data_IF_206982406019
#
_entry.id   IF_206982406019
#
_cell.length_a   1.000
_cell.length_b   1.000
_cell.length_c   1.000
_cell.angle_alpha   90.00
_cell.angle_beta   90.00
_cell.angle_gamma   90.00
#
_symmetry.space_group_name_H-M   'P 1'
#
loop_
_entity.id
_entity.type
_entity.pdbx_description
1 polymer ?
#
# COMPACT_ATOMS: atom_id res chain seq x y z
N UNK A 1 -30.37 -31.37 9.73
CA UNK A 1 -29.12 -30.19 10.47
C UNK A 1 -27.80 -30.56 10.12
N UNK A 2 -27.21 -31.73 10.51
CA UNK A 2 -25.65 -32.06 10.18
C UNK A 2 -25.63 -32.36 8.83
N UNK A 3 -26.35 -33.08 7.90
CA UNK A 3 -26.44 -33.23 6.61
C UNK A 3 -26.46 -31.99 5.52
N UNK A 4 -27.25 -30.72 5.86
CA UNK A 4 -27.64 -29.55 5.58
C UNK A 4 -25.99 -28.72 5.72
N UNK A 5 -25.28 -28.65 6.84
CA UNK A 5 -24.25 -28.01 7.32
C UNK A 5 -23.28 -28.91 5.89
N UNK A 6 -22.99 -30.31 6.06
CA UNK A 6 -21.83 -30.48 5.36
C UNK A 6 -21.93 -30.19 4.04
N UNK A 7 -23.77 -30.61 3.09
CA UNK A 7 -23.88 -30.23 2.00
C UNK A 7 -23.68 -28.11 1.69
N UNK A 8 -23.95 -28.26 2.82
CA UNK A 8 -23.49 -25.95 2.66
C UNK A 8 -21.92 -25.96 2.29
N UNK A 9 -21.00 -26.62 3.17
CA UNK A 9 -19.58 -26.26 2.46
C UNK A 9 -19.29 -26.97 1.55
N UNK A 10 -19.63 -28.19 1.11
CA UNK A 10 -19.43 -28.65 -0.20
C UNK A 10 -20.06 -27.75 -1.29
N UNK A 11 -20.95 -27.51 -1.40
CA UNK A 11 -21.60 -26.13 -2.36
C UNK A 11 -20.32 -25.05 -2.18
N UNK A 12 -19.68 -24.81 -1.17
CA UNK A 12 -19.13 -23.39 -0.66
C UNK A 12 -17.51 -24.16 -1.40
N UNK A 13 -17.40 -24.90 -1.16
CA UNK A 13 -15.61 -25.40 -1.90
C UNK A 13 -16.34 -25.40 -3.49
N UNK A 14 -16.97 -26.18 -3.75
CA UNK A 14 -17.41 -26.19 -5.30
C UNK A 14 -17.35 -25.04 -5.82
N UNK A 15 -18.03 -23.32 -5.08
CA UNK A 15 -17.72 -22.04 -5.77
C UNK A 15 -16.97 -21.76 -5.76
N UNK A 16 -15.75 -21.95 -4.81
CA UNK A 16 -14.93 -21.95 -4.85
C UNK A 16 -13.64 -21.85 -6.04
N UNK A 17 -13.53 -22.85 -6.17
CA UNK A 17 -13.37 -23.72 -7.43
C UNK A 17 -13.63 -23.40 -8.76
N UNK A 18 -14.65 -22.87 -8.74
CA UNK A 18 -15.48 -22.40 -9.75
C UNK A 18 -15.09 -20.84 -10.05
N UNK A 19 -14.63 -19.94 -8.72
CA UNK A 19 -14.13 -18.46 -8.97
C UNK A 19 -13.03 -18.48 -9.46
N UNK A 20 -12.11 -19.76 -8.69
CA UNK A 20 -10.61 -19.78 -9.51
C UNK A 20 -10.23 -20.23 -10.33
N UNK A 21 -11.29 -20.79 -11.36
CA UNK A 21 -11.51 -21.12 -12.95
C UNK A 21 -10.97 -22.35 -12.72
N UNK A 22 -11.01 -23.49 -11.95
CA UNK A 22 -11.14 -24.61 -12.00
C UNK A 22 -12.15 -25.71 -12.42
N UNK A 23 -12.88 -25.00 -12.83
CA UNK A 23 -14.32 -25.69 -13.02
C UNK A 23 -15.20 -24.51 -14.51
N UNK A 24 -16.04 -25.38 -15.06
CA UNK A 24 -16.57 -24.98 -16.11
C UNK A 24 -16.57 -23.55 -15.77
N UNK A 25 -16.95 -22.47 -17.42
CA UNK A 25 -17.73 -21.24 -17.27
C UNK A 25 -18.72 -20.51 -17.58
N UNK A 26 -19.77 -21.56 -16.42
CA UNK A 26 -20.94 -21.30 -16.46
C UNK A 26 -21.85 -20.53 -15.52
N UNK A 27 -21.48 -18.80 -15.49
CA UNK A 27 -21.99 -17.88 -14.64
C UNK A 27 -23.64 -18.63 -13.74
N UNK A 28 -24.21 -19.31 -14.75
CA UNK A 28 -25.37 -19.30 -13.74
C UNK A 28 -25.45 -20.67 -12.76
N UNK A 29 -24.16 -21.26 -13.36
CA UNK A 29 -23.69 -23.01 -12.20
C UNK A 29 -22.71 -22.21 -10.96
N UNK A 30 -21.97 -21.10 -11.40
CA UNK A 30 -21.55 -20.73 -10.24
C UNK A 30 -22.69 -19.82 -8.80
N UNK A 31 -23.76 -19.41 -9.47
CA UNK A 31 -24.81 -18.71 -9.30
C UNK A 31 -26.12 -19.46 -8.04
N UNK A 32 -26.02 -20.86 -9.30
CA UNK A 32 -26.88 -21.99 -8.46
C UNK A 32 -25.75 -22.61 -7.15
N UNK A 33 -24.62 -22.90 -7.07
CA UNK A 33 -24.13 -23.25 -6.30
C UNK A 33 -24.18 -22.07 -5.26
N UNK A 34 -23.64 -21.34 -5.42
CA UNK A 34 -23.67 -20.09 -4.34
C UNK A 34 -24.75 -19.82 -3.55
N UNK A 35 -26.25 -20.37 -4.07
CA UNK A 35 -27.46 -19.73 -3.97
C UNK A 35 -27.98 -21.18 -2.83
N UNK A 36 -27.65 -22.25 -3.29
CA UNK A 36 -27.91 -23.42 -2.26
C UNK A 36 -26.64 -23.38 -1.05
N UNK A 37 -25.90 -22.83 -1.32
CA UNK A 37 -24.49 -22.84 -0.07
C UNK A 37 -25.04 -21.92 0.72
N UNK A 38 -25.77 -20.90 0.40
CA UNK A 38 -26.84 -20.26 1.06
C UNK A 38 -27.41 -20.48 2.04
N UNK A 39 -28.70 -21.17 1.12
CA UNK A 39 -29.58 -21.92 1.69
C UNK A 39 -29.87 -22.69 2.88
N UNK A 40 -28.77 -23.72 2.58
CA UNK A 40 -28.36 -24.79 2.94
C UNK A 40 -27.45 -24.61 4.55
N UNK A 41 -26.86 -23.32 4.38
CA UNK A 41 -25.81 -22.74 5.11
C UNK A 41 -26.61 -21.87 6.32
N UNK A 42 -27.77 -21.17 5.70
CA UNK A 42 -28.70 -20.65 6.69
C UNK A 42 -29.79 -21.73 7.61
N UNK A 43 -30.19 -22.68 6.95
CA UNK A 43 -30.98 -23.63 7.43
C UNK A 43 -30.08 -24.56 8.65
N UNK A 44 -28.91 -24.58 8.49
CA UNK A 44 -27.98 -25.37 9.41
C UNK A 44 -27.24 -24.14 10.32
N UNK A 45 -27.35 -22.76 10.12
CA UNK A 45 -26.76 -21.67 11.04
C UNK A 45 -26.50 -21.78 12.62
N UNK A 46 -27.34 -22.42 13.17
CA UNK A 46 -26.78 -22.54 15.10
C UNK A 46 -25.70 -24.22 14.70
N UNK A 47 -24.95 -24.56 13.69
CA UNK A 47 -23.91 -25.37 13.85
C UNK A 47 -22.61 -25.12 12.85
N UNK A 48 -23.13 -23.66 11.92
CA UNK A 48 -22.15 -23.26 11.68
C UNK A 48 -21.30 -22.29 12.35
N UNK A 49 -19.76 -21.99 12.68
CA UNK A 49 -19.04 -21.54 13.12
C UNK A 49 -19.28 -20.07 12.35
N UNK A 50 -18.75 -19.15 13.20
CA UNK A 50 -19.29 -17.82 12.89
C UNK A 50 -18.44 -17.12 11.53
N UNK A 51 -16.93 -17.69 11.70
CA UNK A 51 -16.09 -17.26 10.42
C UNK A 51 -16.64 -17.98 9.39
N UNK A 52 -17.23 -19.22 9.64
CA UNK A 52 -17.55 -19.91 7.88
C UNK A 52 -18.56 -19.65 7.23
N UNK A 53 -19.55 -19.02 8.36
CA UNK A 53 -21.24 -18.62 8.24
C UNK A 53 -20.82 -16.85 7.45
N UNK A 54 -19.97 -16.42 8.12
CA UNK A 54 -19.45 -15.46 7.29
C UNK A 54 -18.72 -15.33 5.98
N UNK A 55 -18.01 -16.28 5.39
CA UNK A 55 -17.25 -16.54 4.31
C UNK A 55 -18.35 -17.05 3.47
N UNK A 56 -19.44 -17.83 3.92
CA UNK A 56 -20.37 -18.08 2.65
C UNK A 56 -20.87 -17.35 2.48
N UNK A 57 -21.44 -16.17 2.83
CA UNK A 57 -22.23 -14.83 2.69
C UNK A 57 -20.95 -14.20 1.97
N UNK A 58 -19.63 -13.62 2.01
CA UNK A 58 -18.47 -13.03 1.24
C UNK A 58 -18.20 -13.56 -0.51
N UNK A 59 -18.19 -15.54 -0.15
CA UNK A 59 -17.83 -15.76 -0.95
C UNK A 59 -19.16 -15.74 -2.07
N UNK A 60 -20.29 -15.62 -1.66
CA UNK A 60 -21.60 -15.34 -2.69
C UNK A 60 -21.67 -14.28 -3.14
N UNK A 61 -20.92 -13.42 -2.22
CA UNK A 61 -20.89 -11.72 -2.79
C UNK A 61 -19.90 -11.85 -3.74
N UNK A 62 -18.70 -12.32 -3.83
CA UNK A 62 -17.59 -12.38 -4.83
C UNK A 62 -18.24 -13.31 -6.34
N UNK A 63 -18.74 -14.30 -6.23
CA UNK A 63 -19.81 -14.89 -7.05
C UNK A 63 -20.76 -14.18 -8.04
N UNK A 64 -21.67 -13.22 -6.79
CA UNK A 64 -22.40 -11.96 -7.67
C UNK A 64 -22.07 -10.99 -8.79
N UNK A 65 -21.02 -10.37 -8.02
CA UNK A 65 -19.87 -9.81 -8.29
C UNK A 65 -19.33 -10.06 -9.69
N UNK A 66 -18.83 -11.04 -9.83
CA UNK A 66 -18.23 -12.02 -11.27
C UNK A 66 -19.17 -11.93 -12.07
N UNK A 67 -20.24 -12.46 -11.66
CA UNK A 67 -21.28 -13.04 -12.45
C UNK A 67 -22.28 -11.90 -13.51
N UNK A 68 -22.76 -10.95 -12.36
CA UNK A 68 -23.51 -9.74 -12.49
C UNK A 68 -22.63 -8.01 -12.70
N UNK A 69 -21.44 -8.16 -13.28
CA UNK A 69 -20.79 -7.01 -13.00
C UNK A 69 -22.04 -5.79 -13.61
N UNK A 70 -21.59 -5.08 -12.79
CA UNK A 70 -22.49 -3.52 -12.49
C UNK A 70 -24.20 -3.71 -12.47
N UNK A 71 -24.85 -4.90 -12.20
CA UNK A 71 -26.05 -5.04 -12.23
C UNK A 71 -26.25 -5.91 -10.70
N UNK A 72 -27.29 -5.74 -10.14
CA UNK A 72 -27.86 -6.51 -8.72
C UNK A 72 -27.18 -6.18 -7.40
N UNK A 73 -26.02 -5.16 -7.61
CA UNK A 73 -24.82 -4.36 -6.46
C UNK A 73 -26.35 -4.83 -5.53
N UNK A 74 -27.25 -4.45 -5.18
CA UNK A 74 -28.19 -4.57 -4.29
C UNK A 74 -27.37 -5.84 -3.20
N UNK A 75 -28.03 -6.93 -4.56
CA UNK A 75 -27.41 -8.39 -3.80
C UNK A 75 -26.14 -8.32 -3.15
N UNK A 76 -25.23 -8.04 -3.33
CA UNK A 76 -23.87 -8.04 -3.24
C UNK A 76 -23.43 -7.12 -1.52
N UNK A 77 -24.24 -5.93 -1.85
CA UNK A 77 -24.45 -5.45 -0.47
C UNK A 77 -25.34 -6.00 0.74
N UNK A 78 -26.19 -6.28 0.15
CA UNK A 78 -26.65 -6.96 1.47
C UNK A 78 -26.53 -8.47 1.95
N UNK A 79 -25.39 -9.25 1.06
CA UNK A 79 -24.65 -10.07 1.29
C UNK A 79 -23.44 -9.89 2.22
N UNK A 80 -22.62 -8.46 1.74
CA UNK A 80 -21.76 -8.06 3.18
C UNK A 80 -22.04 -7.50 4.20
N UNK A 81 -23.29 -7.00 4.27
CA UNK A 81 -23.80 -6.61 5.21
C UNK A 81 -24.40 -7.64 6.29
N UNK A 82 -24.77 -8.91 5.74
CA UNK A 82 -24.95 -9.92 6.19
C UNK A 82 -23.67 -10.91 7.16
N UNK A 83 -22.99 -11.01 6.51
CA UNK A 83 -21.49 -11.23 6.32
C UNK A 83 -20.87 -10.34 7.56
N UNK A 84 -20.88 -8.92 7.99
CA UNK A 84 -20.98 -8.27 8.54
C UNK A 84 -21.93 -8.15 10.22
N UNK A 85 -22.86 -8.85 9.90
CA UNK A 85 -24.24 -8.95 10.99
C UNK A 85 -23.78 -10.10 11.60
N UNK A 86 -23.04 -11.13 11.07
CA UNK A 86 -22.92 -12.50 11.75
C UNK A 86 -21.85 -12.44 13.12
N UNK A 87 -20.80 -11.05 12.79
CA UNK A 87 -20.27 -11.20 13.52
C UNK A 87 -20.52 -10.42 14.95
N UNK A 88 -21.65 -8.98 14.90
CA UNK A 88 -22.29 -8.35 15.31
C UNK A 88 -22.90 -9.06 16.33
N UNK A 89 -23.98 -9.72 15.51
CA UNK A 89 -24.79 -10.90 16.11
C UNK A 89 -24.91 -11.40 17.26
N UNK A 90 -23.23 -11.65 16.85
CA UNK A 90 -22.99 -13.16 17.81
C UNK A 90 -21.91 -12.36 18.89
N UNK A 91 -21.55 -11.02 18.91
CA UNK A 91 -20.71 -10.02 20.44
C UNK A 91 -19.49 -10.18 19.50
N UNK A 92 -18.85 -10.83 18.86
CA UNK A 92 -18.05 -11.21 17.76
C UNK A 92 -16.67 -10.36 17.20
N UNK A 93 -15.52 -10.35 17.53
CA UNK A 93 -14.91 -9.12 17.21
C UNK A 93 -14.42 -9.44 15.81
N UNK A 94 -14.46 -8.05 14.23
CA UNK A 94 -14.56 -8.80 13.14
C UNK A 94 -12.54 -9.12 12.85
N UNK A 95 -12.44 -10.10 12.47
CA UNK A 95 -11.20 -10.10 12.26
C UNK A 95 -10.38 -9.24 11.55
N UNK A 96 -8.98 -8.46 11.34
CA UNK A 96 -8.76 -7.40 10.92
C UNK A 96 -8.24 -7.81 9.26
N UNK A 97 -8.09 -9.51 9.02
CA UNK A 97 -8.35 -9.33 7.45
C UNK A 97 -9.36 -8.56 7.02
N UNK A 98 -10.84 -8.93 7.41
CA UNK A 98 -12.07 -8.84 6.96
C UNK A 98 -12.12 -7.01 7.26
N UNK A 99 -11.97 -6.37 7.67
CA UNK A 99 -12.15 -5.24 8.31
C UNK A 99 -12.35 -3.98 7.35
N UNK A 100 -11.55 -3.81 6.00
CA UNK A 100 -11.14 -3.41 4.85
C UNK A 100 -12.61 -3.94 4.08
N UNK A 101 -13.31 -4.78 4.11
CA UNK A 101 -14.79 -5.41 3.16
C UNK A 101 -15.99 -4.81 3.60
N UNK A 102 -15.45 -4.08 5.58
CA UNK A 102 -16.60 -2.99 5.97
C UNK A 102 -15.98 -1.66 6.17
N UNK A 103 -14.79 -1.50 5.21
CA UNK A 103 -14.86 0.19 5.21
C UNK A 103 -15.53 0.34 4.18
N UNK A 104 -15.73 1.85 4.07
CA UNK A 104 -16.39 2.50 2.88
C UNK A 104 -15.40 2.37 1.61
N UNK A 105 -13.91 2.63 2.03
CA UNK A 105 -13.34 2.49 0.36
C UNK A 105 -12.86 0.87 -0.20
N UNK A 106 -12.80 0.02 0.80
CA UNK A 106 -12.97 -1.28 0.54
C UNK A 106 -14.28 -1.84 -0.06
N UNK A 107 -15.16 -1.25 0.84
CA UNK A 107 -16.32 -1.78 -0.42
C UNK A 107 -16.36 -1.15 -1.88
N UNK A 108 -16.20 0.02 -2.18
CA UNK A 108 -16.00 0.55 -3.43
C UNK A 108 -14.84 0.08 -4.46
N UNK A 109 -13.90 -0.52 -3.83
CA UNK A 109 -13.19 -1.19 -4.46
C UNK A 109 -13.64 -2.59 -4.75
N UNK A 110 -13.75 -3.23 -3.51
CA UNK A 110 -14.86 -4.81 -3.88
C UNK A 110 -15.84 -4.44 -4.73
N UNK A 111 -17.01 -3.40 -4.86
CA UNK A 111 -17.87 -3.39 -6.21
C UNK A 111 -17.69 -3.33 -7.46
N UNK A 112 -16.56 -2.45 -7.76
CA UNK A 112 -15.80 -2.72 -9.16
C UNK A 112 -15.32 -3.89 -9.50
N UNK A 113 -14.61 -4.56 -8.60
CA UNK A 113 -14.29 -5.82 -8.92
C UNK A 113 -13.09 -6.34 -9.91
N UNK A 114 -11.86 -5.29 -9.65
CA UNK A 114 -10.84 -5.17 -10.06
C UNK A 114 -9.46 -5.47 -9.60
N UNK A 115 -9.92 -6.46 -9.23
CA UNK A 115 -8.50 -7.90 -8.89
C UNK A 115 -8.60 -9.19 -10.09
N UNK A 116 -7.27 -9.76 -10.25
CA UNK A 116 -7.60 -10.85 -10.97
C UNK A 116 -7.17 -12.29 -9.88
N UNK A 117 -6.75 -13.35 -10.55
CA UNK A 117 -6.89 -14.60 -9.61
C UNK A 117 -5.40 -15.15 -10.21
N UNK A 118 -4.31 -13.91 -10.80
CA UNK A 118 -2.94 -14.48 -10.45
C UNK A 118 -2.40 -15.10 -9.52
N UNK A 119 -1.76 -16.43 -9.74
CA UNK A 119 -0.74 -17.25 -8.20
C UNK A 119 0.70 -16.74 -8.37
N UNK A 120 1.16 -15.47 -9.26
CA UNK A 120 2.56 -15.64 -9.33
C UNK A 120 2.41 -13.85 -8.13
N UNK A 121 3.07 -14.02 -7.68
CA UNK A 121 3.32 -12.21 -6.57
C UNK A 121 4.13 -11.24 -7.24
N UNK A 122 3.49 -10.43 -6.41
CA UNK A 122 4.26 -9.03 -7.61
C UNK A 122 5.17 -8.66 -6.33
N UNK A 123 6.24 -7.63 -6.95
CA UNK A 123 7.10 -6.92 -6.22
C UNK A 123 6.10 -6.32 -4.98
N UNK A 124 5.19 -6.18 -4.81
CA UNK A 124 4.14 -5.37 -3.77
C UNK A 124 3.77 -6.13 -2.98
N UNK A 125 3.24 -7.21 -3.42
CA UNK A 125 2.63 -8.41 -2.90
C UNK A 125 2.48 -9.69 -3.09
N UNK A 126 2.59 -11.31 -1.50
CA UNK A 126 2.79 -12.14 -1.68
C UNK A 126 1.92 -13.36 -2.61
N UNK A 127 2.44 -14.05 -2.81
CA UNK A 127 1.23 -15.22 -3.67
C UNK A 127 0.16 -15.68 -2.05
N UNK A 128 -1.12 -15.26 -2.29
CA UNK A 128 -2.23 -15.52 -2.00
C UNK A 128 -2.36 -17.22 -2.00
N UNK A 129 -2.98 -17.80 -0.30
CA UNK A 129 -3.61 -18.71 -0.10
C UNK A 129 -4.18 -19.67 -1.54
N UNK A 130 -3.53 -20.39 -2.30
CA UNK A 130 -3.69 -20.89 -3.83
C UNK A 130 -5.85 -21.29 -3.57
N UNK A 131 -6.29 -21.64 -2.35
CA UNK A 131 -7.53 -22.13 -2.46
C UNK A 131 -8.66 -21.17 -1.95
N UNK A 132 -8.40 -19.85 -1.49
CA UNK A 132 -9.86 -19.02 -1.31
C UNK A 132 -9.03 -17.67 -2.15
N UNK A 133 -10.45 -17.60 -2.54
CA UNK A 133 -10.81 -16.48 -3.99
C UNK A 133 -11.04 -15.26 -2.70
N UNK A 134 -10.77 -15.22 -1.88
CA UNK A 134 -10.97 -14.19 -1.16
C UNK A 134 -9.76 -13.43 -0.99
N UNK A 135 -8.77 -14.05 -0.83
CA UNK A 135 -7.17 -14.11 -0.64
C UNK A 135 -6.65 -13.31 -1.68
N UNK A 136 -7.39 -13.46 -3.11
CA UNK A 136 -6.71 -12.56 -4.26
C UNK A 136 -7.48 -11.58 -4.22
N UNK A 137 -8.75 -11.38 -3.66
CA UNK A 137 -9.71 -9.65 -3.54
C UNK A 137 -8.98 -8.65 -2.42
N UNK A 138 -8.47 -9.75 -1.38
CA UNK A 138 -8.04 -8.83 -0.40
C UNK A 138 -6.26 -8.28 -0.95
N UNK A 139 -5.44 -8.83 -2.26
CA UNK A 139 -4.23 -8.82 -2.70
C UNK A 139 -4.54 -7.67 -3.79
N UNK A 140 -5.70 -7.58 -4.49
CA UNK A 140 -5.95 -6.69 -4.95
C UNK A 140 -6.15 -5.19 -4.19
N UNK A 141 -6.72 -5.02 -3.79
CA UNK A 141 -7.35 -4.27 -2.39
C UNK A 141 -5.83 -3.41 -1.67
N UNK A 142 -4.73 -4.54 -0.96
CA UNK A 142 -3.62 -4.00 -0.90
C UNK A 142 -3.14 -3.27 -1.66
N UNK A 143 -2.59 -3.50 -2.92
CA UNK A 143 -1.88 -2.88 -4.01
C UNK A 143 -2.73 -1.35 -4.34
N UNK A 144 -4.13 -1.75 -4.27
CA UNK A 144 -5.00 -0.67 -4.77
C UNK A 144 -4.71 0.62 -3.82
N UNK A 145 -4.95 0.32 -2.18
CA UNK A 145 -4.67 0.95 -1.03
C UNK A 145 -3.30 1.68 -0.90
N UNK A 146 -2.31 0.91 -1.21
CA UNK A 146 -1.01 0.95 -1.44
C UNK A 146 -0.52 2.09 -2.72
N UNK A 147 -0.86 2.28 -3.42
CA UNK A 147 -0.85 2.96 -4.96
C UNK A 147 -1.62 4.31 -4.25
N UNK A 148 -2.57 4.22 -3.94
CA UNK A 148 -3.35 5.56 -3.20
C UNK A 148 -2.29 6.28 -2.15
N UNK A 149 -2.11 5.72 -1.38
CA UNK A 149 -1.22 5.94 -0.01
C UNK A 149 0.02 6.56 -0.63
N UNK A 150 0.66 6.40 -1.68
CA UNK A 150 2.11 6.37 -2.76
C UNK A 150 1.75 7.41 -3.32
N UNK A 151 0.49 7.70 -3.75
CA UNK A 151 0.41 8.77 -4.85
C UNK A 151 0.01 10.20 -4.02
N UNK A 152 -0.47 9.84 -3.18
CA UNK A 152 -0.69 11.13 -2.08
C UNK A 152 0.31 11.52 -1.26
N UNK A 153 1.17 10.80 -0.47
CA UNK A 153 2.06 11.50 -0.26
C UNK A 153 2.95 11.91 -1.37
N UNK A 154 3.19 11.43 -2.46
CA UNK A 154 4.26 12.28 -3.30
C UNK A 154 3.62 13.75 -4.00
N UNK A 155 2.38 13.46 -4.06
CA UNK A 155 1.61 14.86 -4.84
C UNK A 155 0.64 15.37 -3.91
N UNK A 156 0.89 15.68 -3.07
CA UNK A 156 -0.77 16.46 -2.25
C UNK A 156 -1.86 16.61 -2.57
N UNK A 157 -1.72 17.26 -4.06
CA UNK A 157 -2.70 17.85 -5.00
C UNK A 157 -3.73 16.96 -5.58
N UNK A 158 -3.09 15.63 -5.31
CA UNK A 158 -4.09 14.54 -5.87
C UNK A 158 -5.28 14.77 -4.79
N UNK A 159 -6.54 15.29 -5.15
CA UNK A 159 -7.60 15.17 -4.48
C UNK A 159 -8.20 13.58 -4.35
N UNK A 160 -8.34 13.21 -2.80
CA UNK A 160 -9.01 11.76 -3.30
C UNK A 160 -10.32 12.07 -3.77
N UNK A 161 -10.21 11.71 -5.52
CA UNK A 161 -10.96 11.97 -6.13
C UNK A 161 -12.69 11.29 -5.26
N UNK A 162 -13.94 12.44 -5.33
CA UNK A 162 -15.22 12.10 -5.26
C UNK A 162 -15.64 10.69 -4.35
N UNK A 163 -16.08 10.51 -3.39
CA UNK A 163 -17.26 9.82 -2.94
C UNK A 163 -17.09 9.80 -1.46
N UNK A 164 -16.65 10.35 -0.45
CA UNK A 164 -16.34 10.29 0.78
C UNK A 164 -17.20 11.43 1.17
N UNK A 165 -18.64 11.49 1.36
CA UNK A 165 -19.19 12.34 2.24
C UNK A 165 -19.23 12.64 4.00
N UNK A 166 -17.88 12.05 3.99
CA UNK A 166 -16.68 12.70 5.38
C UNK A 166 -16.16 14.11 5.15
N UNK A 167 -16.52 14.76 4.31
CA UNK A 167 -15.81 15.68 4.67
C UNK A 167 -16.64 17.39 5.41
N UNK A 168 -15.72 17.12 6.64
CA UNK A 168 -15.84 17.99 7.96
C UNK A 168 -14.72 17.54 9.09
N UNK A 169 -13.26 18.19 8.74
CA UNK A 169 -12.57 17.93 10.27
C UNK A 169 -11.16 17.42 10.23
N UNK A 170 -11.06 16.72 9.31
CA UNK A 170 -10.28 15.60 9.34
C UNK A 170 -9.23 15.99 8.20
N UNK A 171 -7.42 15.94 9.46
CA UNK A 171 -6.24 16.29 8.41
C UNK A 171 -5.96 15.28 7.59
N UNK A 172 -5.96 15.77 6.01
CA UNK A 172 -5.14 14.98 5.67
C UNK A 172 -4.05 13.60 5.95
N UNK A 173 -3.35 13.84 7.01
CA UNK A 173 -2.47 12.98 7.53
C UNK A 173 -2.92 12.15 8.25
N UNK A 174 -4.24 12.26 9.00
CA UNK A 174 -4.77 11.38 9.82
C UNK A 174 -5.64 10.60 8.94
N UNK A 175 -6.11 10.82 7.64
CA UNK A 175 -6.62 9.84 6.35
C UNK A 175 -5.66 9.34 5.89
N UNK A 176 -4.50 9.67 5.58
CA UNK A 176 -3.15 8.35 5.49
C UNK A 176 -2.92 7.25 6.33
N UNK A 177 -3.19 8.31 7.07
CA UNK A 177 -2.53 7.33 8.78
C UNK A 177 -3.85 5.54 8.56
N UNK A 178 -5.19 6.46 8.86
CA UNK A 178 -5.96 4.95 8.94
C UNK A 178 -5.99 4.32 7.55
N UNK A 179 -5.55 4.81 6.48
CA UNK A 179 -5.40 4.04 5.45
C UNK A 179 -3.99 2.88 5.28
N UNK A 180 -3.15 3.67 6.05
CA UNK A 180 -1.93 2.58 6.20
C UNK A 180 -1.89 1.43 7.11
N UNK A 181 -2.71 1.54 8.46
CA UNK A 181 -3.49 1.27 9.65
C UNK A 181 -4.31 -0.20 8.84
N UNK A 182 -5.18 0.27 7.68
CA UNK A 182 -6.10 -0.48 6.99
C UNK A 182 -5.56 -1.59 6.37
N UNK A 183 -4.44 -1.26 6.16
CA UNK A 183 -3.54 -1.91 5.31
C UNK A 183 -2.48 -2.66 5.46
N UNK A 184 -2.20 -2.86 7.16
CA UNK A 184 -1.35 -3.32 7.74
C UNK A 184 -2.25 -4.20 8.63
N UNK A 185 -3.78 -4.09 8.81
CA UNK A 185 -4.94 -5.11 9.12
C UNK A 185 -5.12 -6.22 8.34
N UNK A 186 -5.04 -5.88 6.90
CA UNK A 186 -5.35 -6.37 5.71
C UNK A 186 -4.32 -7.72 5.07
N UNK A 187 -2.82 -7.18 6.02
CA UNK A 187 -1.70 -8.33 5.80
C UNK A 187 -1.56 -9.56 6.47
N UNK A 188 -2.44 -9.28 7.80
CA UNK A 188 -1.93 -10.87 8.76
C UNK A 188 -4.07 -11.37 8.53
N UNK A 189 -3.68 -12.72 9.21
CA UNK A 189 -4.74 -13.65 9.03
C UNK A 189 -4.75 -14.57 10.25
N UNK A 190 -6.14 -14.49 10.68
CA UNK A 190 -6.39 -15.16 12.34
C UNK A 190 -6.04 -16.41 11.30
N UNK A 191 -4.86 -17.11 12.57
CA UNK A 191 -5.15 -18.64 12.86
C UNK A 191 -6.32 -19.18 13.53
N UNK A 192 -7.68 -19.29 13.09
CA UNK A 192 -8.70 -20.52 13.31
C UNK A 192 -7.67 -21.56 13.53
N UNK A 193 -7.64 -21.93 14.59
CA UNK A 193 -7.11 -23.38 15.08
C UNK A 193 -8.17 -24.29 14.73
N UNK A 194 -8.43 -24.98 13.69
CA UNK A 194 -9.08 -25.96 13.02
C UNK A 194 -9.52 -27.23 14.96
N UNK A 195 -8.82 -26.93 15.74
CA UNK A 195 -8.91 -27.71 16.87
C UNK A 195 -9.48 -27.46 17.94
N UNK A 196 -9.49 -25.80 18.18
CA UNK A 196 -9.93 -25.24 19.27
C UNK A 196 -11.57 -25.17 19.38
N UNK A 197 -12.57 -26.17 19.13
CA UNK A 197 -13.52 -26.11 19.81
C UNK A 197 -14.29 -26.42 20.81
N UNK A 198 -13.57 -26.60 21.81
CA UNK A 198 -13.54 -26.64 23.18
C UNK A 198 -12.94 -26.00 24.04
N UNK A 199 -13.29 -24.72 24.07
CA UNK A 199 -12.90 -24.54 25.19
C UNK A 199 -12.62 -23.07 25.70
N UNK A 200 -13.89 -22.20 26.70
CA UNK A 200 -14.25 -20.57 26.65
C UNK A 200 -13.19 -20.18 27.16
N UNK A 201 -11.76 -20.49 26.74
CA UNK A 201 -9.97 -19.71 27.27
C UNK A 201 -10.04 -18.56 26.36
N UNK A 202 -10.03 -17.15 27.07
CA UNK A 202 -9.57 -16.01 26.16
C UNK A 202 -7.94 -16.01 25.86
N UNK A 203 -7.84 -17.05 25.06
CA UNK A 203 -6.03 -17.22 24.60
C UNK A 203 -6.75 -16.16 23.36
N UNK A 204 -5.26 -15.01 22.92
CA UNK A 204 -5.28 -14.21 22.37
C UNK A 204 -5.26 -14.65 21.03
N UNK A 205 -6.06 -14.03 19.94
CA UNK A 205 -6.46 -14.41 18.44
C UNK A 205 -4.81 -14.60 17.80
N UNK A 206 -4.42 -16.31 17.78
CA UNK A 206 -3.48 -15.79 17.44
C UNK A 206 -3.27 -15.29 15.84
N UNK A 207 -2.23 -13.99 15.42
CA UNK A 207 -2.61 -13.53 14.20
C UNK A 207 -1.26 -14.08 13.06
N UNK A 208 -1.23 -14.80 12.07
CA UNK A 208 0.06 -14.90 11.35
C UNK A 208 -0.19 -13.81 10.19
N UNK A 209 1.18 -13.24 10.24
CA UNK A 209 1.04 -12.37 8.86
C UNK A 209 1.36 -12.98 7.49
N UNK A 210 0.05 -13.10 6.92
CA UNK A 210 -0.04 -13.69 5.17
C UNK A 210 0.81 -13.24 4.62
N UNK A 211 1.25 -12.08 4.26
CA UNK A 211 1.96 -11.63 3.25
C UNK A 211 2.62 -10.15 4.36
N UNK A 212 4.40 -10.70 4.35
CA UNK A 212 5.52 -9.87 4.64
C UNK A 212 5.49 -8.64 3.72
N UNK A 213 5.25 -8.92 2.02
CA UNK A 213 5.62 -8.45 1.30
C UNK A 213 5.22 -6.84 1.07
N UNK A 214 3.12 -7.16 1.05
CA UNK A 214 3.11 -5.84 1.35
C UNK A 214 3.34 -5.25 2.36
N UNK A 215 3.27 -6.00 3.70
CA UNK A 215 3.37 -4.91 5.07
C UNK A 215 4.60 -4.30 4.85
N UNK A 216 5.45 -4.68 4.98
CA UNK A 216 7.00 -4.19 4.75
C UNK A 216 6.80 -2.70 3.87
N UNK A 217 6.48 -2.34 2.61
CA UNK A 217 6.02 -1.40 1.80
C UNK A 217 4.73 -0.75 2.34
N UNK A 218 3.69 -1.00 3.33
CA UNK A 218 3.00 -0.39 4.00
C UNK A 218 4.21 0.09 5.56
N UNK A 219 5.39 -0.42 5.83
CA UNK A 219 6.00 0.17 7.21
C UNK A 219 7.08 1.51 6.04
N UNK A 220 7.36 1.40 5.24
CA UNK A 220 8.07 2.23 4.44
C UNK A 220 6.82 3.36 4.16
N UNK A 221 5.90 3.42 3.94
CA UNK A 221 4.82 4.41 3.61
C UNK A 221 4.27 5.18 4.92
N UNK A 222 4.57 4.17 5.94
CA UNK A 222 4.17 4.95 7.49
C UNK A 222 5.66 5.33 7.98
N UNK A 223 6.89 5.36 7.80
CA UNK A 223 8.06 6.20 7.84
C UNK A 223 7.91 7.08 7.11
N UNK A 224 7.29 6.94 5.62
CA UNK A 224 7.12 8.33 5.01
C UNK A 224 6.41 9.37 5.32
N UNK A 225 5.14 8.68 5.96
CA UNK A 225 4.36 9.99 6.36
C UNK A 225 4.85 10.96 7.81
N UNK A 226 5.48 9.92 8.45
CA UNK A 226 5.82 10.10 9.59
C UNK A 226 6.77 11.05 9.68
N UNK A 227 8.13 10.83 8.40
CA UNK A 227 8.90 11.99 7.75
C UNK A 227 7.76 13.22 7.29
N UNK A 228 7.28 13.35 6.42
CA UNK A 228 6.42 14.22 5.85
C UNK A 228 5.92 15.20 6.89
N UNK A 229 5.25 14.71 8.22
CA UNK A 229 4.66 15.11 9.09
C UNK A 229 5.91 15.83 10.00
N UNK A 230 6.58 15.45 10.05
CA UNK A 230 7.71 15.76 10.88
C UNK A 230 8.39 15.26 12.43
N UNK A 231 7.22 14.00 12.43
CA UNK A 231 6.69 12.97 13.50
C UNK A 231 8.34 11.81 13.71
N UNK A 232 9.39 12.91 13.73
CA UNK A 232 10.93 11.69 14.13
C UNK A 232 10.55 10.84 14.96
N UNK A 233 9.83 10.69 16.31
CA UNK A 233 9.94 10.12 17.08
C UNK A 233 9.35 8.86 16.80
N UNK A 234 8.31 9.14 15.84
CA UNK A 234 7.02 7.97 15.78
C UNK A 234 7.50 7.11 14.13
N UNK A 235 8.66 8.20 13.79
CA UNK A 235 9.61 7.16 12.56
C UNK A 235 10.43 6.12 13.25
N UNK A 236 11.24 6.75 14.32
CA UNK A 236 12.32 5.80 14.63
C UNK A 236 11.49 4.63 15.15
N UNK A 237 10.25 4.33 15.46
CA UNK A 237 9.95 3.20 16.17
C UNK A 237 9.52 2.23 14.89
N UNK A 238 9.28 2.65 13.98
CA UNK A 238 8.53 2.16 12.51
C UNK A 238 10.51 1.64 11.64
N UNK A 239 11.47 1.59 12.05
CA UNK A 239 12.58 1.44 11.37
C UNK A 239 12.71 0.40 11.31
N UNK A 240 12.67 -0.18 12.68
CA UNK A 240 12.82 -2.22 12.47
C UNK A 240 12.08 -2.56 11.40
N UNK A 241 10.60 -2.28 11.41
CA UNK A 241 9.71 -2.87 10.28
C UNK A 241 10.05 -3.02 9.06
N UNK A 242 11.20 -1.82 8.32
CA UNK A 242 11.61 -1.26 7.20
C UNK A 242 12.51 -1.97 7.31
N UNK A 243 13.83 -2.25 8.20
CA UNK A 243 15.02 -2.98 7.76
C UNK A 243 15.08 -4.56 7.95
N UNK A 244 13.92 -4.76 8.93
CA UNK A 244 13.50 -6.27 8.31
C UNK A 244 13.31 -6.87 7.19
N UNK A 245 13.78 -6.99 6.34
CA UNK A 245 13.41 -7.31 5.21
C UNK A 245 13.29 -8.65 4.85
N UNK A 246 12.08 -8.56 3.67
CA UNK A 246 11.30 -9.68 3.24
C UNK A 246 12.14 -10.45 2.64
N UNK A 247 12.55 -11.73 2.52
CA UNK A 247 13.49 -12.64 1.80
C UNK A 247 12.70 -13.41 0.82
N UNK A 248 11.09 -12.98 0.16
CA UNK A 248 10.48 -13.07 -0.81
C UNK A 248 10.86 -12.14 -1.99
N UNK A 249 11.36 -10.73 -1.42
CA UNK A 249 11.68 -9.98 -2.39
C UNK A 249 13.07 -10.13 -3.15
N UNK A 250 14.52 -10.71 -1.98
CA UNK A 250 15.42 -11.12 -2.26
C UNK A 250 15.56 -11.68 -3.90
N UNK A 251 14.43 -12.94 -3.01
CA UNK A 251 14.25 -13.88 -4.26
C UNK A 251 13.95 -13.19 -6.33
N UNK A 252 13.14 -12.45 -5.87
CA UNK A 252 12.00 -11.65 -7.09
C UNK A 252 13.46 -10.79 -7.78
N UNK A 253 14.82 -10.85 -7.72
CA UNK A 253 15.82 -9.82 -8.43
C UNK A 253 15.45 -8.74 -9.05
N UNK A 254 14.25 -8.16 -8.49
CA UNK A 254 13.77 -6.68 -8.96
C UNK A 254 14.67 -5.45 -8.22
N UNK A 255 15.28 -4.48 -8.86
CA UNK A 255 15.99 -3.07 -8.45
C UNK A 255 15.10 -2.57 -7.59
N UNK A 256 13.54 -2.36 -7.86
CA UNK A 256 13.09 -0.86 -6.94
C UNK A 256 13.23 -1.41 -5.55
N UNK A 257 12.69 -2.61 -4.86
CA UNK A 257 12.96 -2.63 -2.99
C UNK A 257 14.26 -2.39 -2.54
N UNK A 258 15.37 -3.18 -3.61
CA UNK A 258 16.46 -2.48 -2.75
C UNK A 258 16.60 -1.14 -2.56
N UNK A 259 16.35 -0.32 -4.04
CA UNK A 259 16.41 1.27 -4.18
C UNK A 259 15.73 1.99 -2.95
N UNK A 260 14.86 1.54 -2.93
CA UNK A 260 13.62 2.03 -1.57
C UNK A 260 14.61 1.62 0.58
N UNK A 261 15.31 0.96 0.16
CA UNK A 261 15.52 0.17 1.77
C UNK A 261 17.16 1.33 1.56
N UNK A 262 17.93 1.22 0.25
CA UNK A 262 19.25 1.93 0.52
C UNK A 262 18.81 3.33 1.02
N UNK A 263 17.91 4.06 -0.03
CA UNK A 263 17.61 5.44 -0.06
C UNK A 263 16.83 5.76 1.31
N UNK A 264 16.15 5.00 2.15
CA UNK A 264 15.72 5.01 3.69
C UNK A 264 16.63 5.28 4.13
N UNK A 265 17.54 3.74 4.43
CA UNK A 265 18.89 3.93 5.01
C UNK A 265 19.67 5.38 4.99
N UNK A 266 19.79 5.60 3.65
CA UNK A 266 20.47 6.96 3.78
C UNK A 266 19.87 8.06 4.18
N UNK A 267 18.58 8.39 4.48
CA UNK A 267 17.80 8.98 4.59
C UNK A 267 17.49 8.88 6.53
N UNK A 268 17.25 7.66 6.84
CA UNK A 268 17.74 8.10 8.23
C UNK A 268 19.00 8.33 8.91
N UNK A 269 20.30 8.40 8.47
CA UNK A 269 21.59 8.49 8.02
C UNK A 269 21.22 10.43 8.86
N UNK A 270 20.44 11.55 8.05
CA UNK A 270 20.53 12.67 8.73
C UNK A 270 20.01 13.03 9.87
N UNK A 271 19.35 11.98 10.63
CA UNK A 271 18.56 12.36 11.58
C UNK A 271 19.24 11.62 13.05
N UNK A 272 20.77 11.20 12.53
CA UNK A 272 21.57 10.39 13.30
C UNK A 272 23.08 11.46 13.62
N UNK A 273 23.00 12.60 14.48
CA UNK A 273 24.07 13.39 14.53
C UNK A 273 25.42 12.76 14.25
N UNK A 274 25.95 11.57 14.43
CA UNK A 274 27.39 10.93 14.53
C UNK A 274 27.20 10.05 13.02
N UNK A 275 26.34 10.24 12.36
CA UNK A 275 26.46 9.94 11.10
C UNK A 275 27.34 10.47 10.22
N UNK A 276 28.36 9.68 9.66
CA UNK A 276 29.57 10.26 8.52
C UNK A 276 28.93 10.34 7.03
N UNK A 277 29.10 11.61 6.80
CA UNK A 277 28.73 11.91 4.86
C UNK A 277 28.82 11.17 4.20
N UNK A 278 30.25 10.57 4.00
CA UNK A 278 30.75 9.42 2.90
C UNK A 278 29.87 8.37 3.04
N UNK A 279 29.90 7.57 3.67
CA UNK A 279 28.84 6.34 4.11
C UNK A 279 27.38 6.58 3.09
N UNK A 280 26.94 7.84 4.23
CA UNK A 280 25.37 8.11 4.18
C UNK A 280 25.33 8.67 2.19
N UNK A 281 26.35 9.21 1.57
CA UNK A 281 26.26 9.24 -0.18
C UNK A 281 26.85 8.15 -0.50
N UNK A 282 27.70 7.17 -0.27
CA UNK A 282 27.56 5.79 -0.94
C UNK A 282 26.07 5.35 -0.81
N UNK A 283 25.69 5.43 0.13
CA UNK A 283 23.95 4.65 -0.08
C UNK A 283 23.05 5.83 -0.83
N UNK A 284 23.51 6.69 -0.72
CA UNK A 284 22.74 7.67 -2.03
C UNK A 284 23.19 6.90 -3.38
N UNK A 285 24.23 7.09 -3.55
CA UNK A 285 24.77 6.33 -4.96
C UNK A 285 24.24 4.86 -5.09
N UNK A 286 24.22 3.89 -4.33
CA UNK A 286 23.95 3.13 -4.71
C UNK A 286 22.38 2.80 -4.96
N UNK A 287 21.41 3.38 -4.46
CA UNK A 287 20.02 3.81 -4.10
C UNK A 287 19.61 4.50 -5.81
N UNK A 288 20.39 5.51 -5.98
CA UNK A 288 20.03 5.88 -7.61
C UNK A 288 20.63 5.64 -8.96
N UNK A 289 21.13 4.65 -8.58
CA UNK A 289 22.19 3.14 -9.81
C UNK A 289 20.99 2.50 -9.53
N UNK A 290 20.21 2.04 -8.38
CA UNK A 290 19.74 0.79 -8.34
C UNK A 290 17.41 1.52 -8.99
N UNK A 291 17.12 2.90 -8.61
CA UNK A 291 16.03 3.61 -9.40
C UNK A 291 16.28 3.82 -10.66
N UNK A 292 17.49 3.96 -11.74
CA UNK A 292 17.74 3.78 -12.65
C UNK A 292 18.17 2.65 -13.47
N UNK A 293 18.33 1.61 -12.86
CA UNK A 293 17.85 0.35 -13.73
C UNK A 293 16.32 -0.14 -13.48
N UNK A 294 16.05 0.26 -12.23
CA UNK A 294 14.46 0.02 -12.46
C UNK A 294 14.14 0.66 -13.44
N UNK A 295 14.09 2.09 -13.73
CA UNK A 295 13.71 2.83 -14.98
C UNK A 295 13.81 2.14 -15.97
N UNK A 296 15.42 1.49 -16.30
CA UNK A 296 15.61 1.29 -17.58
C UNK A 296 14.70 -0.04 -17.95
N UNK A 297 14.42 -0.88 -16.71
CA UNK A 297 13.30 -2.12 -16.72
C UNK A 297 12.14 -2.02 -17.35
N UNK A 298 11.64 -0.83 -17.46
CA UNK A 298 10.68 0.14 -17.32
C UNK A 298 10.92 0.43 -19.29
N UNK A 299 11.60 0.73 -19.94
CA UNK A 299 11.70 0.70 -21.41
C UNK A 299 10.89 -0.15 -21.85
N UNK A 300 10.96 -1.44 -21.72
CA UNK A 300 10.07 -2.20 -22.41
C UNK A 300 8.68 -2.41 -22.39
N UNK A 301 8.34 -2.42 -20.86
CA UNK A 301 6.49 -2.16 -20.35
C UNK A 301 6.19 -0.98 -19.93
N UNK A 302 5.20 -0.32 -20.45
CA UNK A 302 4.53 0.77 -19.01
C UNK A 302 4.56 0.55 -17.59
N UNK A 303 5.34 1.09 -16.89
CA UNK A 303 5.76 0.60 -15.20
C UNK A 303 4.47 0.78 -15.10
N UNK A 304 3.82 -0.32 -14.04
CA UNK A 304 2.92 0.21 -13.43
C UNK A 304 2.67 1.35 -12.56
N UNK A 305 1.73 2.42 -11.75
CA UNK A 305 1.58 3.59 -11.28
C UNK A 305 2.47 3.50 -10.10
N UNK A 306 2.17 2.10 -9.06
CA UNK A 306 2.66 2.02 -7.86
C UNK A 306 4.24 2.02 -8.25
N UNK A 307 4.61 1.61 -9.08
CA UNK A 307 6.22 0.94 -9.17
C UNK A 307 6.80 2.20 -9.57
N UNK A 308 6.29 3.59 -10.07
CA UNK A 308 6.72 4.84 -10.64
C UNK A 308 6.45 5.65 -9.51
N UNK A 309 5.58 5.53 -8.67
CA UNK A 309 5.29 6.14 -7.30
C UNK A 309 6.68 5.97 -6.28
N UNK A 310 6.96 4.56 -6.16
CA UNK A 310 7.87 4.23 -5.78
C UNK A 310 9.58 4.63 -5.76
N UNK A 311 9.54 4.54 -6.79
CA UNK A 311 10.83 4.81 -8.30
C UNK A 311 10.98 6.70 -7.45
N UNK A 312 10.03 7.63 -7.43
CA UNK A 312 9.71 8.68 -7.15
C UNK A 312 10.05 8.70 -5.56
N UNK A 313 9.50 8.50 -4.78
CA UNK A 313 9.70 8.26 -3.56
C UNK A 313 11.35 7.84 -2.81
N UNK A 314 11.91 7.26 -3.58
CA UNK A 314 13.34 6.74 -3.77
C UNK A 314 14.10 7.57 -3.92
N UNK A 315 14.19 8.64 -5.41
CA UNK A 315 14.31 9.56 -5.49
C UNK A 315 14.57 10.76 -4.59
N UNK A 316 13.29 11.08 -4.09
CA UNK A 316 12.73 12.44 -3.56
C UNK A 316 13.46 12.14 -1.64
N UNK A 317 13.88 11.41 -1.36
CA UNK A 317 15.09 10.86 -0.16
C UNK A 317 16.38 10.91 -0.45
N UNK A 318 16.70 10.21 -1.31
CA UNK A 318 17.94 10.43 -2.21
C UNK A 318 18.55 12.01 -2.41
N UNK A 319 17.62 12.96 -3.19
CA UNK A 319 17.95 14.64 -3.06
C UNK A 319 17.63 14.96 -2.00
N UNK A 320 16.78 14.65 -1.20
CA UNK A 320 16.70 15.69 -0.08
C UNK A 320 18.16 15.08 1.12
N UNK A 321 18.12 13.87 1.39
CA UNK A 321 19.59 13.77 1.93
C UNK A 321 20.51 14.53 1.07
N UNK A 322 20.92 14.07 -0.16
CA UNK A 322 22.13 14.88 -0.42
C UNK A 322 22.04 16.16 -0.33
N UNK A 323 20.59 16.95 -0.16
CA UNK A 323 20.71 18.09 0.11
C UNK A 323 21.16 18.40 1.50
N UNK A 324 20.59 17.83 2.63
CA UNK A 324 21.33 17.48 3.98
C UNK A 324 22.32 17.75 3.99
N UNK A 325 23.06 16.97 3.82
CA UNK A 325 24.33 16.67 3.60
C UNK A 325 25.71 17.75 2.95
N UNK A 326 24.65 18.45 2.07
CA UNK A 326 25.59 19.14 1.45
C UNK A 326 25.58 20.87 2.58
N UNK A 327 24.29 21.09 3.06
CA UNK A 327 23.94 22.13 4.00
C UNK A 327 25.20 21.95 5.16
N UNK A 328 24.63 20.50 6.03
CA UNK A 328 25.87 20.59 7.23
C UNK A 328 27.28 20.83 7.26
N UNK A 329 27.67 20.15 5.80
CA UNK A 329 28.92 20.13 5.62
C UNK A 329 29.50 22.09 5.14
N UNK A 330 28.09 22.71 4.56
CA UNK A 330 28.60 24.05 4.36
C UNK A 330 29.16 24.80 5.98
N UNK A 331 28.64 24.51 7.19
CA UNK A 331 29.05 24.47 8.73
C UNK A 331 30.58 24.04 8.90
N UNK A 332 30.59 23.46 8.66
CA UNK A 332 32.12 22.63 8.78
C UNK A 332 33.17 23.27 7.70
N UNK A 333 34.11 23.84 8.01
CA UNK A 333 34.95 24.62 7.16
C UNK A 333 35.61 23.77 6.55
N UNK A 334 35.96 22.25 6.59
CA UNK A 334 36.72 21.68 6.23
C UNK A 334 36.87 19.99 6.05
N UNK A 335 36.06 20.34 4.91
CA UNK A 335 35.94 18.58 4.30
C UNK A 335 36.28 18.35 3.00
N UNK A 336 37.07 17.96 2.44
CA UNK A 336 37.70 16.98 1.21
C UNK A 336 36.43 16.00 0.44
N UNK A 337 35.48 15.68 1.40
CA UNK A 337 34.90 14.43 0.94
C UNK A 337 33.55 15.19 0.48
N UNK A 338 32.82 16.26 0.03
CA UNK A 338 31.71 16.70 -0.76
C UNK A 338 31.96 16.81 -2.18
N UNK A 339 33.35 15.94 -2.97
CA UNK A 339 33.56 15.63 -4.17
C UNK A 339 32.74 14.68 -4.54
N UNK A 340 31.49 15.07 -5.44
CA UNK A 340 30.64 14.15 -6.10
C UNK A 340 28.81 14.55 -5.50
N UNK A 341 29.22 15.10 -4.26
CA UNK A 341 27.52 15.51 -4.22
C UNK A 341 27.08 15.91 -5.17
N UNK A 342 27.38 17.17 -5.51
CA UNK A 342 26.28 17.57 -6.70
C UNK A 342 26.25 16.96 -8.14
N UNK A 343 27.34 16.04 -8.47
CA UNK A 343 27.41 15.03 -9.86
C UNK A 343 26.13 14.00 -9.18
N UNK A 344 25.91 13.46 -7.96
CA UNK A 344 24.99 12.72 -7.37
C UNK A 344 23.57 12.96 -7.95
N UNK A 345 23.24 14.35 -7.10
CA UNK A 345 22.44 14.82 -6.97
C UNK A 345 21.59 15.52 -8.32
N UNK A 346 22.73 15.89 -9.71
CA UNK A 346 22.58 16.47 -11.01
C UNK A 346 21.59 14.76 -11.32
N UNK A 347 22.52 13.55 -11.04
CA UNK A 347 22.01 12.55 -11.61
C UNK A 347 20.60 12.08 -10.90
N UNK A 348 20.45 11.99 -9.68
CA UNK A 348 19.04 12.04 -9.15
C UNK A 348 18.12 12.52 -9.82
N UNK A 349 18.73 13.87 -10.08
CA UNK A 349 17.42 14.96 -10.44
C UNK A 349 16.82 14.48 -12.13
N UNK A 350 17.76 13.96 -12.89
CA UNK A 350 17.75 13.72 -13.88
C UNK A 350 16.83 12.34 -13.98
N UNK A 351 16.71 11.16 -13.29
CA UNK A 351 15.62 10.65 -12.95
C UNK A 351 14.74 10.67 -12.50
N UNK A 352 14.33 11.87 -11.87
CA UNK A 352 13.02 12.53 -11.43
C UNK A 352 12.72 13.14 -12.60
N UNK A 353 13.35 14.12 -13.55
CA UNK A 353 12.72 14.07 -14.57
C UNK A 353 12.24 13.29 -15.86
N UNK A 354 12.48 11.85 -15.81
CA UNK A 354 12.06 11.55 -16.58
C UNK A 354 10.88 10.36 -16.16
N UNK A 355 10.66 10.67 -14.75
CA UNK A 355 9.22 10.20 -14.19
C UNK A 355 8.09 11.46 -14.41
N UNK A 356 8.70 12.35 -14.53
CA UNK A 356 7.63 13.91 -14.96
C UNK A 356 6.69 13.29 -15.91
N UNK A 357 7.16 12.69 -16.88
CA UNK A 357 6.55 12.49 -17.84
C UNK A 357 5.42 11.34 -17.52
N UNK A 358 5.38 10.25 -16.69
CA UNK A 358 4.48 9.56 -16.19
C UNK A 358 3.40 9.88 -14.99
N UNK A 359 3.73 10.97 -13.95
CA UNK A 359 3.15 11.40 -13.13
C UNK A 359 3.44 13.15 -13.11
N UNK A 360 2.82 13.64 -13.84
CA UNK A 360 3.11 15.05 -14.28
C UNK A 360 2.52 15.84 -12.69
N UNK A 361 1.76 15.72 -11.57
CA UNK A 361 2.07 16.00 -10.43
C UNK A 361 3.08 16.56 -9.35
N UNK A 362 3.93 15.34 -9.99
CA UNK A 362 5.84 15.80 -9.10
C UNK A 362 6.38 17.13 -9.90
N UNK A 363 5.31 17.51 -11.12
CA UNK A 363 6.25 19.33 -11.82
C UNK A 363 6.70 20.25 -10.55
N UNK A 364 5.73 19.96 -9.64
CA UNK A 364 6.20 20.96 -8.61
C UNK A 364 7.40 20.94 -7.66
N UNK A 365 7.54 19.52 -7.38
CA UNK A 365 8.69 18.92 -6.25
C UNK A 365 10.21 19.37 -7.36
N UNK A 366 9.89 18.76 -9.10
CA UNK A 366 10.77 18.66 -9.64
C UNK A 366 11.84 20.48 -10.25
N UNK A 367 10.73 21.18 -9.67
CA UNK A 367 11.30 22.42 -9.65
C UNK A 367 11.97 23.07 -8.67
N UNK A 368 11.53 22.51 -7.48
CA UNK A 368 12.33 22.76 -6.43
C UNK A 368 13.74 22.31 -6.16
N UNK A 369 13.79 21.30 -6.78
CA UNK A 369 15.03 20.34 -6.48
C UNK A 369 15.95 21.27 -7.60
N UNK A 370 15.26 21.40 -8.53
CA UNK A 370 16.37 22.41 -10.07
C UNK A 370 16.65 23.76 -9.10
N UNK A 371 15.92 24.54 -8.21
CA UNK A 371 16.28 25.41 -7.21
C UNK A 371 17.35 25.29 -6.68
N UNK A 372 17.37 24.00 -5.90
CA UNK A 372 18.01 23.73 -4.86
C UNK A 372 19.48 23.08 -5.36
N UNK A 373 19.60 23.01 -6.90
CA UNK A 373 20.71 22.73 -7.18
C UNK A 373 21.63 23.74 -7.94
N UNK A 374 21.04 25.10 -8.53
CA UNK A 374 21.05 25.89 -8.52
C UNK A 374 21.98 26.89 -7.80
N UNK A 375 21.43 26.70 -6.31
CA UNK A 375 21.74 27.01 -5.19
C UNK A 375 23.18 26.25 -4.36
N UNK A 376 23.05 25.22 -4.98
CA UNK A 376 24.15 24.22 -4.59
C UNK A 376 25.64 24.79 -5.75
N UNK A 377 25.11 25.06 -7.07
CA UNK A 377 26.14 25.56 -7.48
C UNK A 377 26.77 26.68 -7.92
N UNK A 378 25.88 27.50 -6.57
CA UNK A 378 26.20 28.69 -6.68
C UNK A 378 25.99 29.98 -7.30
N UNK A 379 24.72 29.74 -8.39
CA UNK A 379 23.77 30.20 -9.54
C UNK A 379 23.99 31.44 -9.18
N UNK A 380 23.48 32.60 -9.97
CA UNK A 380 22.59 34.05 -9.92
C UNK A 380 21.55 33.96 -9.06
N UNK A 381 21.25 34.45 -7.54
CA UNK A 381 20.73 34.11 -6.64
C UNK A 381 19.37 34.93 -6.93
N UNK A 382 19.30 35.73 -7.62
CA UNK A 382 18.11 36.78 -8.15
C UNK A 382 17.64 35.97 -9.02
N UNK A 383 17.86 35.36 -9.87
CA UNK A 383 16.94 34.30 -11.30
C UNK A 383 16.61 32.89 -10.33
N UNK A 384 17.40 32.69 -8.98
CA UNK A 384 17.14 32.03 -8.50
C UNK A 384 16.09 31.81 -7.70
N UNK A 385 15.80 33.16 -6.73
CA UNK A 385 14.78 33.64 -6.35
C UNK A 385 13.14 33.74 -7.29
N UNK A 386 13.43 34.35 -8.05
CA UNK A 386 12.19 34.48 -9.23
C UNK A 386 11.97 33.24 -9.68
N UNK A 387 12.28 31.91 -9.79
CA UNK A 387 11.82 30.82 -9.85
C UNK A 387 11.24 30.32 -8.93
N UNK A 388 11.56 30.77 -7.84
CA UNK A 388 10.99 30.04 -6.00
C UNK A 388 9.60 30.72 -6.07
N UNK A 389 10.07 31.98 -6.11
CA UNK A 389 8.03 32.74 -6.35
C UNK A 389 7.60 32.52 -7.12
N UNK A 390 7.78 32.00 -8.70
CA UNK A 390 6.46 31.16 -9.34
C UNK A 390 6.24 30.56 -9.00
N UNK A 391 7.18 28.79 -8.16
CA UNK A 391 7.01 27.94 -7.75
C UNK A 391 6.03 27.60 -6.46
N UNK A 392 6.21 28.96 -5.61
CA UNK A 392 5.27 29.14 -4.62
C UNK A 392 4.40 29.80 -4.94
N UNK A 393 3.86 30.58 -5.39
CA UNK A 393 2.89 30.97 -6.39
C UNK A 393 2.09 30.31 -7.00
N UNK A 394 2.39 29.43 -7.70
CA UNK A 394 1.48 28.07 -7.97
C UNK A 394 0.76 27.00 -6.86
N UNK A 395 1.45 26.72 -5.42
CA UNK A 395 1.65 25.52 -4.51
C UNK A 395 0.40 26.31 -3.73
N UNK A 396 0.62 27.70 -3.61
CA UNK A 396 -0.80 28.29 -2.69
C UNK A 396 -1.98 28.16 -3.23
N UNK A 397 -2.02 27.21 -4.55
CA UNK A 397 -3.64 27.28 -5.13
C UNK A 397 -3.91 25.95 -4.56
N UNK A 398 -3.25 24.81 -4.24
CA UNK A 398 -3.56 23.49 -3.72
C UNK A 398 -3.38 23.39 -2.21
N UNK A 399 -3.96 22.46 -1.66
CA UNK A 399 -4.16 22.68 -0.07
C UNK A 399 -3.00 21.72 0.01
N UNK A 400 -2.15 22.53 0.99
CA UNK A 400 -1.12 21.67 1.64
C UNK A 400 -1.56 20.46 2.73
N UNK A 401 -0.90 19.07 2.63
CA UNK A 401 -1.30 18.19 3.98
C UNK A 401 -0.59 18.63 5.15
N UNK A 402 0.48 19.61 5.23
CA UNK A 402 0.63 20.23 6.59
C UNK A 402 -0.20 21.73 6.90
N UNK A 403 -1.33 21.79 6.48
CA UNK A 403 -2.70 22.65 7.40
C UNK A 403 -2.98 22.11 8.09
N UNK A 404 -2.12 22.01 9.43
CA UNK A 404 -3.13 21.94 10.83
C UNK A 404 -3.41 23.20 11.24
N UNK A 405 -4.29 24.18 11.06
CA UNK A 405 -5.13 24.77 12.05
C UNK A 405 -6.22 24.34 12.28
#
# INVERSE_FOLDING_TARGET
MESSRDAALVYQKLQQLHLLGHLSESKLERVYLSLNALNLGEEAKSLIPIEEMAELYLISAMSFISCFPRKLYFVTWYLLKKARKVYISNNAMIPPTLRWLFDPMGQTFFRNGNWDYSREGTVFSSVPNSMNPLCFASRGFREFLLEKIALTIISPSMELDENIEYRRSYSAGLVITNCIQLLKDSCYVTESSRFSSALLSSKPVSLRQEDRVTYWWASVMAVALAWLLGEEEKAEKLYQDVEDYPKELMNLNHPLPSAVLHSFRARKCCFNPTAMPGPTLRLCDKAGALVKESLNYSLYQMPPPLVQAFQVLSIDWCLSTRKHVFESNKMDCNSSEVYGVSEGYREDLRCLRRLLHHIPEIHSKVNLYEITLRLMAGANPVKTQQMLDRSLRRRNRFASVICTK
#
